data_IF_932202762493
#
_entry.id   IF_932202762493
#
_cell.length_a   1.000
_cell.length_b   1.000
_cell.length_c   1.000
_cell.angle_alpha   90.00
_cell.angle_beta   90.00
_cell.angle_gamma   90.00
#
_symmetry.space_group_name_H-M   'P 1'
#
loop_
_entity.id
_entity.type
_entity.pdbx_description
1 polymer ?
#
# COMPACT_ATOMS: atom_id res chain seq x y z
N UNK A 1 -38.20 10.42 23.21
CA UNK A 1 -37.01 10.38 22.84
C UNK A 1 -35.63 11.42 22.93
N UNK A 2 -35.45 10.17 24.06
CA UNK A 2 -33.71 10.44 24.39
C UNK A 2 -32.78 11.40 23.55
N UNK A 3 -32.07 11.97 23.89
CA UNK A 3 -31.12 13.26 23.17
C UNK A 3 -30.11 11.75 23.05
N UNK A 4 -29.50 11.75 21.56
CA UNK A 4 -28.53 10.51 21.50
C UNK A 4 -27.63 11.20 21.96
N UNK A 5 -26.76 10.40 22.96
CA UNK A 5 -25.64 10.41 24.27
C UNK A 5 -24.46 11.05 23.28
N UNK A 6 -23.97 12.09 23.78
CA UNK A 6 -23.00 12.62 23.00
C UNK A 6 -21.70 11.66 22.76
N UNK A 7 -21.57 11.36 21.46
CA UNK A 7 -19.95 10.50 21.28
C UNK A 7 -18.72 11.17 21.11
N UNK A 8 -17.84 10.22 22.73
CA UNK A 8 -16.75 10.67 23.12
C UNK A 8 -15.59 10.07 21.56
N UNK A 9 -14.86 11.00 21.84
CA UNK A 9 -13.84 10.88 20.57
C UNK A 9 -12.64 10.39 20.77
N UNK A 10 -12.41 9.02 19.94
CA UNK A 10 -12.15 7.95 19.97
C UNK A 10 -10.14 8.33 18.90
N UNK A 11 -10.26 9.31 18.85
CA UNK A 11 -8.51 9.45 18.22
C UNK A 11 -7.36 9.09 18.70
N UNK A 12 -7.78 8.88 20.19
CA UNK A 12 -6.47 8.52 20.89
C UNK A 12 -6.51 6.99 21.30
N UNK A 13 -7.26 6.53 21.31
CA UNK A 13 -7.58 4.76 21.28
C UNK A 13 -7.51 4.36 19.73
N UNK A 14 -7.73 4.73 19.06
CA UNK A 14 -7.17 4.91 17.63
C UNK A 14 -5.75 4.92 17.03
N UNK A 15 -5.00 5.76 17.64
CA UNK A 15 -3.51 5.55 17.70
C UNK A 15 -2.93 4.45 18.45
N UNK A 16 -3.63 4.58 19.83
CA UNK A 16 -2.63 3.56 20.38
C UNK A 16 -3.42 2.03 20.34
N UNK A 17 -4.35 1.57 19.81
CA UNK A 17 -4.37 0.37 19.37
C UNK A 17 -4.26 0.16 17.73
N UNK A 18 -4.21 0.58 17.41
CA UNK A 18 -3.83 0.70 15.54
C UNK A 18 -4.52 -0.38 14.74
N UNK A 19 -4.07 -1.33 14.08
CA UNK A 19 -4.94 -2.26 13.82
C UNK A 19 -6.75 -2.90 14.26
N UNK A 20 -6.57 -2.93 15.61
CA UNK A 20 -6.92 -3.18 16.51
C UNK A 20 -8.67 -2.81 17.20
N UNK A 21 -8.36 -1.60 16.60
CA UNK A 21 -8.88 -0.73 17.09
C UNK A 21 -10.49 -0.64 16.51
N UNK A 22 -11.15 -0.74 15.40
CA UNK A 22 -12.11 -1.06 14.80
C UNK A 22 -12.63 -2.53 14.72
N UNK A 23 -12.06 -3.53 14.76
CA UNK A 23 -12.23 -4.85 14.56
C UNK A 23 -12.81 -5.13 16.83
N UNK A 24 -12.03 -4.15 17.38
CA UNK A 24 -12.53 -4.30 18.93
C UNK A 24 -13.89 -4.00 18.79
N UNK A 25 -14.29 -2.89 18.27
CA UNK A 25 -15.38 -2.36 18.23
C UNK A 25 -16.24 -2.70 17.90
N UNK A 26 -16.15 -3.04 16.49
CA UNK A 26 -16.83 -4.02 15.72
C UNK A 26 -17.64 -5.34 17.14
N UNK A 27 -16.67 -5.97 17.69
CA UNK A 27 -16.98 -7.19 18.28
C UNK A 27 -18.29 -6.58 19.66
N UNK A 28 -17.77 -5.37 19.88
CA UNK A 28 -18.45 -5.11 21.13
C UNK A 28 -20.13 -4.50 20.53
N UNK A 29 -20.16 -3.90 19.37
CA UNK A 29 -21.13 -3.48 18.27
C UNK A 29 -22.18 -4.87 18.20
N UNK A 30 -23.29 -5.48 17.79
CA UNK A 30 -24.15 -6.17 17.05
C UNK A 30 -23.46 -6.52 15.66
N UNK A 31 -22.77 -6.30 14.93
CA UNK A 31 -22.22 -6.46 13.66
C UNK A 31 -21.28 -5.47 12.93
N UNK A 32 -21.65 -5.18 11.81
CA UNK A 32 -20.40 -4.50 10.99
C UNK A 32 -20.86 -3.02 10.75
N UNK A 33 -21.58 -2.34 11.98
CA UNK A 33 -21.55 -0.90 11.77
C UNK A 33 -20.87 -0.31 13.07
N UNK A 34 -20.34 1.02 13.42
CA UNK A 34 -19.81 1.34 14.51
C UNK A 34 -20.34 2.49 14.54
N UNK A 35 -21.06 3.27 15.39
CA UNK A 35 -20.75 4.77 15.55
C UNK A 35 -20.25 5.30 16.25
N UNK A 36 -19.14 6.37 16.22
CA UNK A 36 -18.51 6.81 16.75
C UNK A 36 -17.63 8.22 16.51
N UNK A 37 -16.73 8.91 17.32
CA UNK A 37 -16.02 10.17 16.64
C UNK A 37 -14.66 10.49 16.75
N UNK A 38 -14.22 11.07 15.53
CA UNK A 38 -12.71 10.56 15.44
C UNK A 38 -12.31 12.44 14.79
N UNK A 39 -11.11 12.64 15.29
CA UNK A 39 -10.66 13.93 14.94
C UNK A 39 -11.79 15.12 15.10
N UNK A 40 -12.61 14.98 16.19
CA UNK A 40 -13.55 16.02 16.48
C UNK A 40 -14.94 16.13 15.16
N UNK A 41 -15.03 14.79 15.03
CA UNK A 41 -16.06 14.78 13.67
C UNK A 41 -16.76 13.53 14.22
N UNK A 42 -18.14 13.34 13.57
CA UNK A 42 -19.22 12.41 13.86
C UNK A 42 -18.49 11.02 12.79
N UNK A 43 -18.35 10.07 13.26
CA UNK A 43 -17.81 8.91 12.20
C UNK A 43 -18.93 7.80 12.12
N UNK A 44 -19.07 6.80 10.93
CA UNK A 44 -19.80 5.66 10.96
C UNK A 44 -18.83 4.71 10.27
N UNK A 45 -18.49 4.05 11.17
CA UNK A 45 -17.17 2.57 10.66
C UNK A 45 -18.13 1.47 10.03
N UNK A 46 -17.65 0.62 8.94
CA UNK A 46 -18.62 0.28 7.93
C UNK A 46 -17.69 -1.03 7.99
N UNK A 47 -18.56 -2.23 7.75
CA UNK A 47 -17.35 -3.94 7.34
C UNK A 47 -18.04 -4.83 6.27
N UNK A 48 -18.01 -5.12 5.60
CA UNK A 48 -18.31 -6.33 4.61
C UNK A 48 -18.51 -5.70 3.44
N UNK A 49 -18.77 -6.70 2.32
CA UNK A 49 -19.17 -6.26 0.74
C UNK A 49 -20.14 -5.69 0.24
N UNK A 50 -21.11 -5.68 1.28
CA UNK A 50 -22.17 -4.41 0.95
C UNK A 50 -21.79 -2.96 1.29
N UNK A 51 -20.89 -3.27 2.66
CA UNK A 51 -20.40 -1.86 2.94
C UNK A 51 -19.29 -1.06 1.66
N UNK A 52 -18.38 -2.33 1.45
CA UNK A 52 -17.65 -1.60 0.52
C UNK A 52 -17.96 -1.01 -0.47
N UNK A 53 -19.41 -1.33 -1.16
CA UNK A 53 -20.29 -0.83 -2.42
C UNK A 53 -20.68 0.01 -2.04
N UNK A 54 -20.96 0.10 -0.73
CA UNK A 54 -21.55 1.52 -0.26
C UNK A 54 -20.43 2.70 -0.10
N UNK A 55 -19.35 2.15 0.51
CA UNK A 55 -18.37 3.22 0.55
C UNK A 55 -17.52 3.60 -0.62
N UNK A 56 -17.19 3.02 -1.60
CA UNK A 56 -17.02 2.91 -3.01
C UNK A 56 -17.83 3.82 -3.96
N UNK A 57 -19.34 4.01 -3.59
CA UNK A 57 -20.41 5.13 -4.03
C UNK A 57 -20.30 6.39 -3.88
N UNK A 58 -19.93 7.05 -4.86
CA UNK A 58 -19.72 8.53 -5.08
C UNK A 58 -20.63 9.61 -4.48
N UNK A 59 -22.11 9.08 -4.74
CA UNK A 59 -23.26 9.60 -4.47
C UNK A 59 -23.34 9.64 -2.90
N UNK A 60 -22.79 8.43 -1.77
CA UNK A 60 -22.75 8.31 -0.52
C UNK A 60 -21.33 8.84 0.47
N UNK A 61 -20.69 8.83 -0.41
CA UNK A 61 -19.01 8.80 -0.01
C UNK A 61 -17.78 9.81 -0.59
N UNK A 62 -17.36 10.33 -0.48
CA UNK A 62 -15.94 11.32 -1.60
C UNK A 62 -15.05 10.83 -0.73
N UNK A 63 -14.07 11.39 -1.01
CA UNK A 63 -12.21 11.91 -0.28
C UNK A 63 -11.66 12.69 -0.32
N UNK A 64 -12.81 13.75 -1.13
CA UNK A 64 -11.94 15.16 -0.95
C UNK A 64 -12.38 15.99 0.61
N UNK A 65 -11.16 15.99 0.62
CA UNK A 65 -11.11 16.64 2.22
C UNK A 65 -11.46 15.32 3.62
N UNK A 66 -11.17 14.35 2.92
CA UNK A 66 -11.77 13.04 3.85
C UNK A 66 -9.93 12.88 4.54
N UNK A 67 -8.68 12.82 3.62
CA UNK A 67 -7.73 12.83 4.59
C UNK A 67 -7.26 13.82 5.06
N UNK A 68 -6.75 13.55 6.21
CA UNK A 68 -5.99 14.63 7.46
C UNK A 68 -4.77 14.92 6.53
N UNK A 69 -4.33 16.02 7.09
CA UNK A 69 -3.26 16.88 6.69
C UNK A 69 -1.45 16.18 6.99
N UNK A 70 -1.07 15.87 7.82
CA UNK A 70 -0.61 14.61 8.41
C UNK A 70 0.16 13.73 7.36
N UNK A 71 -1.29 13.17 6.84
CA UNK A 71 -1.05 12.09 6.16
C UNK A 71 -1.03 12.61 4.43
N UNK A 72 -1.42 13.88 4.05
CA UNK A 72 -1.18 14.02 3.06
C UNK A 72 0.60 14.50 3.11
N UNK A 73 0.80 15.42 4.27
CA UNK A 73 2.36 15.80 4.02
C UNK A 73 3.22 14.95 3.95
N UNK A 74 2.80 13.67 4.23
CA UNK A 74 4.07 12.63 4.26
C UNK A 74 3.46 11.54 3.06
N UNK A 75 2.18 10.70 3.27
CA UNK A 75 2.42 10.03 2.08
C UNK A 75 1.80 10.35 0.61
N UNK A 76 0.56 11.16 0.24
CA UNK A 76 -0.16 11.01 -0.49
C UNK A 76 -0.09 12.33 -1.03
N UNK A 77 0.72 13.59 -0.76
CA UNK A 77 1.17 14.13 -1.03
C UNK A 77 -0.43 15.90 -1.42
N UNK A 78 -0.10 17.10 -1.18
CA UNK A 78 -1.25 18.00 -1.71
C UNK A 78 -1.25 17.91 -2.92
N UNK A 79 -2.64 17.90 -3.46
CA UNK A 79 -3.18 17.69 -5.07
C UNK A 79 -3.04 16.18 -5.26
N UNK A 80 -2.55 15.25 -5.38
CA UNK A 80 -2.36 14.02 -5.27
C UNK A 80 -3.88 13.13 -6.12
N UNK A 81 -4.07 12.71 -6.77
CA UNK A 81 -5.55 11.54 -7.33
C UNK A 81 -6.06 11.52 -6.42
N UNK A 82 -5.64 11.11 -5.33
CA UNK A 82 -6.27 10.41 -4.25
C UNK A 82 -7.37 11.54 -3.22
N UNK A 83 -6.71 12.77 -3.88
CA UNK A 83 -7.91 13.79 -3.29
C UNK A 83 -9.11 14.41 -3.65
N UNK A 84 -9.18 13.96 -5.28
CA UNK A 84 -10.37 14.58 -5.93
C UNK A 84 -11.65 13.03 -6.18
N UNK A 85 -12.51 13.90 -6.50
CA UNK A 85 -13.76 12.67 -6.68
C UNK A 85 -14.19 13.02 -8.17
N UNK A 86 -15.29 12.35 -8.60
CA UNK A 86 -15.89 12.14 -9.84
C UNK A 86 -14.87 12.67 -11.38
N UNK A 87 -15.21 13.34 -11.93
CA UNK A 87 -14.39 13.86 -13.16
C UNK A 87 -13.02 13.81 -12.96
N UNK A 88 -12.87 15.10 -12.16
CA UNK A 88 -11.13 15.54 -12.21
C UNK A 88 -10.64 14.46 -11.43
N UNK A 89 -11.18 13.47 -10.71
CA UNK A 89 -10.61 12.05 -10.13
C UNK A 89 -10.28 11.21 -11.50
N UNK A 90 -11.54 11.31 -12.11
CA UNK A 90 -11.02 9.94 -13.44
C UNK A 90 -10.25 11.17 -14.41
N UNK A 91 -10.19 11.96 -14.78
CA UNK A 91 -9.27 13.05 -15.75
C UNK A 91 -7.87 12.00 -14.99
N UNK A 92 -7.82 12.66 -13.85
CA UNK A 92 -6.35 12.39 -13.72
C UNK A 92 -5.61 11.00 -13.41
N UNK A 93 -6.85 10.08 -12.79
CA UNK A 93 -6.44 8.73 -12.96
C UNK A 93 -6.05 7.76 -14.30
N UNK A 94 -6.75 8.92 -15.30
CA UNK A 94 -5.95 8.80 -16.67
C UNK A 94 -4.41 8.75 -17.06
N UNK A 95 -4.24 9.32 -16.04
CA UNK A 95 -2.20 9.18 -16.06
C UNK A 95 -1.85 7.81 -16.16
N UNK A 96 -2.69 6.91 -14.94
CA UNK A 96 -2.00 6.23 -14.61
C UNK A 96 -2.59 4.89 -15.10
N UNK A 97 -3.84 4.61 -15.45
CA UNK A 97 -4.52 3.70 -16.11
C UNK A 97 -3.26 2.87 -17.35
N UNK A 98 -2.92 3.48 -18.13
CA UNK A 98 -1.70 2.57 -19.28
C UNK A 98 -0.82 2.04 -18.36
N UNK A 99 -0.29 2.50 -17.19
CA UNK A 99 0.94 1.87 -16.53
C UNK A 99 0.88 0.79 -16.09
N UNK A 100 -0.84 0.31 -15.88
CA UNK A 100 -1.12 -0.35 -15.53
C UNK A 100 -1.52 -1.90 -16.36
N UNK A 101 -1.49 -1.39 -17.71
CA UNK A 101 -1.56 -2.65 -18.56
C UNK A 101 -0.64 -3.94 -18.13
N UNK A 102 -1.14 -4.94 -18.57
CA UNK A 102 -0.60 -6.34 -18.53
C UNK A 102 1.26 -6.31 -18.67
N UNK A 103 1.09 -6.00 -19.88
CA UNK A 103 2.58 -5.70 -20.56
C UNK A 103 3.53 -4.90 -19.64
N UNK A 104 3.32 -4.05 -19.07
CA UNK A 104 3.89 -2.57 -18.33
C UNK A 104 4.09 -3.19 -17.26
N UNK A 105 3.18 -3.83 -16.19
CA UNK A 105 3.28 -4.94 -15.42
C UNK A 105 4.35 -5.86 -15.48
N UNK A 106 4.33 -6.35 -16.69
CA UNK A 106 5.52 -7.03 -16.86
C UNK A 106 6.87 -6.89 -16.68
N UNK A 107 6.80 -5.34 -17.66
CA UNK A 107 8.08 -4.82 -17.27
C UNK A 107 8.49 -4.53 -16.12
N UNK A 108 7.92 -3.64 -15.48
CA UNK A 108 8.14 -3.68 -14.38
C UNK A 108 8.84 -4.88 -13.21
N UNK A 109 8.34 -5.81 -13.26
CA UNK A 109 8.63 -7.05 -12.65
C UNK A 109 9.83 -7.72 -13.14
N UNK A 110 10.25 -7.26 -14.71
CA UNK A 110 11.46 -7.92 -14.93
C UNK A 110 12.82 -6.65 -14.65
N UNK A 111 12.48 -5.17 -14.51
CA UNK A 111 13.49 -4.74 -13.85
C UNK A 111 13.29 -4.87 -12.01
N UNK A 112 12.54 -5.46 -11.60
CA UNK A 112 12.56 -5.24 -9.88
C UNK A 112 13.59 -6.52 -10.09
N UNK A 113 13.52 -8.01 -10.97
CA UNK A 113 13.39 -9.57 -10.53
C UNK A 113 15.34 -9.02 -11.14
N UNK A 114 15.27 -8.60 -12.00
CA UNK A 114 17.02 -7.95 -11.93
C UNK A 114 17.46 -7.40 -11.43
N UNK A 115 17.23 -6.45 -10.78
CA UNK A 115 17.57 -5.96 -9.38
C UNK A 115 17.40 -6.95 -8.38
N UNK A 116 16.68 -7.80 -7.86
CA UNK A 116 17.07 -8.70 -7.19
C UNK A 116 18.20 -9.32 -7.12
N UNK A 117 18.38 -10.06 -8.27
CA UNK A 117 19.25 -11.52 -8.69
C UNK A 117 20.44 -10.22 -8.63
N UNK A 118 20.64 -9.08 -8.93
CA UNK A 118 22.00 -8.26 -8.76
C UNK A 118 22.35 -8.06 -7.32
N UNK A 119 20.97 -7.59 -6.60
CA UNK A 119 21.45 -7.83 -4.74
C UNK A 119 21.66 -8.94 -4.28
N UNK A 120 20.98 -9.66 -4.30
CA UNK A 120 21.29 -11.58 -4.30
C UNK A 120 23.12 -11.60 -4.08
N UNK A 121 23.65 -11.50 -5.81
CA UNK A 121 24.88 -11.73 -5.82
C UNK A 121 26.25 -11.31 -4.93
N UNK A 122 25.26 -10.17 -3.79
CA UNK A 122 26.36 -9.53 -3.09
C UNK A 122 26.22 -9.65 -2.03
N UNK A 123 25.20 -10.80 -1.55
CA UNK A 123 24.60 -11.21 -0.18
C UNK A 123 25.46 -11.96 0.48
N UNK A 124 26.15 -13.28 -0.43
CA UNK A 124 27.25 -13.86 0.42
C UNK A 124 28.51 -13.79 1.26
N UNK A 125 28.27 -14.04 2.35
CA UNK A 125 29.66 -13.81 3.39
C UNK A 125 28.96 -12.19 4.33
N UNK A 126 28.01 -11.90 3.28
CA UNK A 126 26.82 -10.98 4.54
C UNK A 126 26.73 -12.02 6.11
N UNK A 127 27.02 -11.32 7.09
CA UNK A 127 26.39 -12.13 8.45
C UNK A 127 25.06 -11.78 8.59
N UNK A 128 24.67 -10.44 7.53
CA UNK A 128 23.27 -9.64 8.34
C UNK A 128 22.94 -9.27 7.02
N UNK A 129 21.60 -9.58 6.21
CA UNK A 129 20.76 -8.87 5.29
C UNK A 129 19.59 -8.74 5.85
N UNK A 130 19.11 -7.46 5.84
CA UNK A 130 17.39 -7.12 6.47
C UNK A 130 16.53 -7.06 5.51
N UNK A 131 15.68 -8.21 5.03
CA UNK A 131 15.15 -8.11 3.70
C UNK A 131 14.39 -6.64 3.42
N UNK A 132 13.79 -5.89 5.15
CA UNK A 132 12.77 -5.26 4.10
C UNK A 132 13.55 -4.02 3.71
N UNK A 133 15.07 -3.89 4.02
CA UNK A 133 15.69 -2.61 3.86
C UNK A 133 16.06 -3.08 2.49
N UNK A 134 16.54 -4.12 2.09
CA UNK A 134 17.06 -4.40 0.87
C UNK A 134 15.97 -4.73 -0.36
N UNK A 135 15.09 -5.55 0.25
CA UNK A 135 13.88 -5.02 -0.93
C UNK A 135 13.14 -3.75 -1.39
N UNK A 136 13.73 -3.04 -0.23
CA UNK A 136 13.32 -1.27 -0.81
C UNK A 136 14.07 -0.93 -1.66
N UNK A 137 15.82 -1.43 -1.53
CA UNK A 137 16.58 -0.56 -2.78
C UNK A 137 16.05 -1.32 -3.48
N UNK A 138 16.18 -2.40 -3.99
CA UNK A 138 15.40 -3.62 -5.05
C UNK A 138 14.66 -2.79 -5.98
N UNK A 139 13.89 -2.89 -5.00
CA UNK A 139 12.29 -2.38 -5.58
C UNK A 139 12.56 -0.95 -5.83
N UNK A 140 13.28 -0.23 -5.42
CA UNK A 140 13.54 1.24 -5.75
C UNK A 140 14.18 1.23 -7.10
N UNK A 141 15.19 0.68 -6.90
CA UNK A 141 16.10 0.22 -8.23
C UNK A 141 15.52 0.19 -9.52
N UNK A 142 14.76 -1.08 -9.23
CA UNK A 142 13.68 -1.68 -10.70
C UNK A 142 12.31 -0.58 -11.13
N UNK A 143 11.82 -0.10 -10.13
CA UNK A 143 10.82 1.14 -10.44
C UNK A 143 11.75 2.30 -10.93
N UNK A 144 12.24 2.99 -10.83
CA UNK A 144 13.09 4.17 -11.28
C UNK A 144 13.55 3.96 -12.53
N UNK A 145 14.05 2.67 -13.31
CA UNK A 145 14.26 2.14 -14.22
C UNK A 145 13.44 2.12 -15.19
N UNK A 146 12.27 1.16 -15.00
CA UNK A 146 10.75 1.02 -15.60
C UNK A 146 9.94 2.49 -15.62
N UNK A 147 10.39 3.38 -14.63
CA UNK A 147 9.48 4.67 -14.96
C UNK A 147 10.33 5.82 -16.13
N UNK A 148 11.35 5.32 -16.15
CA UNK A 148 12.44 6.34 -16.39
C UNK A 148 13.12 7.58 -15.80
N UNK A 149 12.56 7.86 -14.39
CA UNK A 149 14.16 8.02 -14.16
C UNK A 149 15.26 7.87 -13.12
N UNK A 150 16.13 8.91 -13.42
CA UNK A 150 17.33 8.60 -13.45
C UNK A 150 17.91 8.55 -11.99
N UNK A 151 18.77 7.68 -11.90
CA UNK A 151 18.78 7.25 -10.18
C UNK A 151 20.56 6.77 -10.35
N UNK A 152 21.33 7.18 -9.69
CA UNK A 152 23.14 6.60 -9.62
C UNK A 152 22.67 5.44 -8.56
N UNK A 153 23.79 4.64 -8.88
CA UNK A 153 24.15 3.79 -7.88
C UNK A 153 24.06 4.34 -6.32
N UNK A 154 24.70 5.20 -5.98
CA UNK A 154 25.21 6.10 -4.74
C UNK A 154 23.77 6.58 -4.37
N UNK A 155 22.97 6.68 -5.09
CA UNK A 155 21.51 7.12 -5.02
C UNK A 155 20.29 6.20 -4.04
N UNK A 156 20.48 4.62 -4.61
CA UNK A 156 19.33 4.07 -4.61
C UNK A 156 19.11 3.67 -3.16
N UNK A 157 20.20 3.66 -2.38
CA UNK A 157 20.03 3.38 -0.90
C UNK A 157 19.29 4.81 -0.08
N UNK A 158 19.85 6.11 -0.68
CA UNK A 158 19.00 7.11 0.16
C UNK A 158 18.15 7.36 -0.42
N UNK A 159 17.09 6.94 -1.59
CA UNK A 159 16.03 6.96 -2.08
C UNK A 159 14.97 6.15 -1.42
N UNK A 160 15.62 5.26 -1.30
CA UNK A 160 14.67 3.88 -0.91
C UNK A 160 14.05 3.98 0.55
N UNK A 161 15.26 4.81 1.61
CA UNK A 161 15.22 5.05 3.00
C UNK A 161 14.13 6.22 3.23
N UNK A 162 14.24 7.13 1.78
CA UNK A 162 13.15 8.18 1.78
C UNK A 162 11.91 7.85 1.62
N UNK A 163 11.72 7.10 0.32
CA UNK A 163 10.29 6.00 0.09
C UNK A 163 9.89 5.73 1.49
N UNK A 164 10.97 5.01 2.24
CA UNK A 164 10.10 3.86 3.46
C UNK A 164 9.94 4.56 4.04
N UNK A 165 10.81 5.88 4.91
CA UNK A 165 10.47 6.79 5.69
C UNK A 165 9.05 7.29 5.55
N UNK A 166 8.10 7.73 4.16
CA UNK A 166 6.87 8.42 4.08
C UNK A 166 6.24 6.96 4.39
N UNK A 167 6.21 6.14 4.12
CA UNK A 167 5.25 4.70 4.02
C UNK A 167 5.63 4.60 5.98
N UNK A 168 6.81 4.87 6.54
CA UNK A 168 6.73 4.05 8.23
C UNK A 168 6.26 5.38 8.74
N UNK A 169 6.19 6.59 8.41
CA UNK A 169 5.55 7.51 9.02
C UNK A 169 4.09 8.50 9.18
N UNK A 170 3.97 7.43 7.87
CA UNK A 170 2.39 8.71 7.56
C UNK A 170 1.41 8.41 8.70
N UNK A 171 1.17 7.35 9.83
CA UNK A 171 0.09 7.29 10.43
C UNK A 171 0.87 7.47 11.95
N UNK A 172 1.57 8.33 12.11
CA UNK A 172 2.26 8.66 13.08
C UNK A 172 2.67 9.88 13.63
N UNK A 173 2.91 9.98 15.31
CA UNK A 173 3.55 11.46 15.72
C UNK A 173 4.65 11.29 15.82
N UNK A 174 5.41 12.29 15.95
CA UNK A 174 7.19 12.77 16.84
C UNK A 174 7.91 12.24 15.27
N UNK A 175 9.01 12.04 15.66
CA UNK A 175 10.19 11.44 15.06
C UNK A 175 10.04 10.77 13.78
N UNK A 176 9.00 9.63 13.32
CA UNK A 176 8.85 8.92 12.29
C UNK A 176 7.97 10.14 11.49
N UNK A 177 7.25 10.86 11.84
CA UNK A 177 6.39 11.54 11.09
C UNK A 177 7.11 12.71 10.67
N UNK A 178 8.12 13.54 11.44
CA UNK A 178 9.07 14.42 10.75
C UNK A 178 10.07 13.78 9.79
N UNK A 179 10.54 12.83 9.54
CA UNK A 179 11.43 11.73 8.84
C UNK A 179 10.68 12.39 7.45
N UNK A 180 9.29 11.82 7.34
CA UNK A 180 8.72 11.41 6.52
C UNK A 180 8.21 12.61 6.02
N UNK A 181 8.19 13.46 6.23
CA UNK A 181 7.48 14.94 6.39
C UNK A 181 8.72 15.59 5.52
N UNK A 182 10.12 15.10 6.21
CA UNK A 182 11.28 15.81 5.19
C UNK A 182 11.49 15.23 4.15
N UNK A 183 11.80 13.63 4.25
CA UNK A 183 11.69 12.99 3.19
C UNK A 183 10.89 13.56 1.91
N UNK A 184 9.62 13.11 1.88
CA UNK A 184 8.62 13.77 0.90
C UNK A 184 9.20 15.52 0.30
N UNK A 185 9.20 16.33 1.33
CA UNK A 185 10.12 17.22 0.54
C UNK A 185 10.97 17.39 -0.33
N UNK A 186 12.23 16.64 -0.02
CA UNK A 186 13.07 16.47 -0.65
C UNK A 186 13.26 15.72 -1.76
N UNK A 187 12.06 14.79 -2.25
CA UNK A 187 11.77 14.06 -3.35
C UNK A 187 10.88 15.17 -4.04
N UNK A 188 9.73 15.35 -3.76
CA UNK A 188 9.18 16.45 -4.19
C UNK A 188 10.05 17.69 -4.66
N UNK A 189 10.35 18.04 -4.20
CA UNK A 189 11.51 19.32 -4.76
C UNK A 189 12.74 18.71 -5.78
N UNK A 190 13.43 17.15 -5.76
CA UNK A 190 14.15 16.74 -6.66
C UNK A 190 12.93 15.81 -8.26
N UNK A 191 12.39 15.98 -7.89
CA UNK A 191 11.49 15.31 -8.88
C UNK A 191 10.68 16.45 -9.66
N UNK A 192 10.07 17.60 -9.05
CA UNK A 192 9.70 18.82 -9.97
C UNK A 192 10.52 19.45 -10.41
N UNK A 193 12.36 19.30 -10.11
CA UNK A 193 13.22 19.95 -11.21
C UNK A 193 13.10 19.04 -12.29
N UNK A 194 13.49 17.37 -12.00
CA UNK A 194 13.22 16.86 -13.04
C UNK A 194 12.55 17.47 -13.88
N UNK A 195 11.00 17.44 -13.24
CA UNK A 195 10.08 17.22 -14.79
C UNK A 195 10.45 18.81 -15.30
N UNK A 196 10.80 19.69 -15.07
CA UNK A 196 11.11 20.99 -15.75
C UNK A 196 12.43 20.98 -16.30
N UNK A 197 13.10 20.47 -15.78
CA UNK A 197 14.69 19.72 -17.10
C UNK A 197 13.75 19.04 -17.69
N UNK A 198 13.26 18.22 -18.09
CA UNK A 198 12.84 17.50 -18.98
C UNK A 198 11.64 18.42 -19.99
N UNK A 199 11.01 19.19 -19.69
CA UNK A 199 10.13 20.11 -20.30
C UNK A 199 10.91 20.91 -21.02
N UNK A 200 12.20 21.74 -20.42
CA UNK A 200 12.64 22.46 -21.33
C UNK A 200 13.62 21.82 -22.08
N UNK A 201 13.81 20.62 -21.73
CA UNK A 201 14.99 19.48 -23.04
C UNK A 201 16.32 19.56 -22.59
N UNK A 202 16.57 19.56 -21.26
CA UNK A 202 17.94 19.56 -20.25
C UNK A 202 18.04 18.36 -19.88
N UNK A 203 17.33 17.35 -19.93
CA UNK A 203 17.36 15.90 -19.60
C UNK A 203 15.77 15.34 -20.56
N UNK A 204 16.54 14.13 -20.47
CA UNK A 204 15.62 13.24 -21.34
C UNK A 204 14.66 12.43 -20.34
N UNK A 205 13.06 12.06 -20.58
CA UNK A 205 12.43 11.38 -20.31
C UNK A 205 11.93 9.95 -21.66
N UNK A 206 12.37 8.66 -21.32
CA UNK A 206 12.39 7.68 -22.62
C UNK A 206 10.71 7.72 -22.94
N UNK A 207 10.48 7.67 -24.64
CA UNK A 207 9.56 7.87 -24.92
C UNK A 207 8.14 6.63 -23.89
N UNK A 208 6.91 7.72 -23.69
CA UNK A 208 5.97 6.53 -23.16
C UNK A 208 6.42 6.31 -21.73
N UNK A 209 7.46 6.50 -20.99
CA UNK A 209 8.31 6.12 -19.71
C UNK A 209 7.06 6.66 -18.39
N UNK A 210 6.68 6.93 -17.50
CA UNK A 210 5.65 7.31 -16.19
C UNK A 210 6.48 8.60 -16.31
N UNK A 211 7.72 9.05 -15.90
CA UNK A 211 8.14 10.13 -16.65
C UNK A 211 7.84 11.03 -17.69
N UNK A 212 7.88 10.38 -18.70
CA UNK A 212 7.57 11.19 -19.91
C UNK A 212 5.88 11.47 -19.92
N UNK A 213 4.67 10.52 -19.50
CA UNK A 213 3.57 10.62 -19.70
C UNK A 213 3.28 11.88 -18.49
N UNK A 214 3.63 11.70 -17.19
CA UNK A 214 3.79 12.32 -16.64
C UNK A 214 3.96 14.08 -16.75
N UNK A 215 5.13 14.12 -17.50
CA UNK A 215 5.62 15.68 -17.99
C UNK A 215 4.67 16.53 -18.48
N UNK A 216 4.04 15.53 -19.57
CA UNK A 216 3.09 15.65 -20.93
C UNK A 216 1.93 15.56 -20.20
N UNK A 217 1.51 15.33 -18.86
CA UNK A 217 -0.26 14.95 -18.78
C UNK A 217 -0.88 16.52 -18.27
N UNK A 218 -1.90 16.59 -19.26
CA UNK A 218 -3.01 17.95 -18.70
C UNK A 218 -4.01 17.88 -18.31
N UNK A 219 -4.55 19.23 -17.38
CA UNK A 219 -5.39 18.99 -16.87
C UNK A 219 -7.07 18.68 -17.86
N UNK A 220 -8.04 18.59 -17.23
CA UNK A 220 -9.11 19.06 -17.77
C UNK A 220 -9.47 20.55 -18.61
N UNK A 221 -9.05 21.32 -18.31
CA UNK A 221 -9.17 22.83 -18.85
C UNK A 221 -7.52 22.38 -20.15
N UNK A 222 -6.79 21.55 -19.85
CA UNK A 222 -5.58 22.01 -21.70
C UNK A 222 -4.31 22.39 -20.96
N UNK A 223 -4.65 23.02 -19.56
CA UNK A 223 -3.12 23.26 -18.89
C UNK A 223 -2.02 22.08 -18.52
N UNK A 224 -0.66 22.47 -18.53
CA UNK A 224 -0.16 21.45 -18.09
C UNK A 224 0.07 21.06 -16.52
N UNK A 225 0.13 19.88 -15.91
CA UNK A 225 0.49 19.37 -14.50
C UNK A 225 1.36 20.69 -14.10
N UNK A 226 1.51 21.44 -12.95
CA UNK A 226 2.36 22.59 -12.26
C UNK A 226 3.73 21.27 -11.89
N UNK A 227 4.47 21.69 -12.33
CA UNK A 227 5.95 20.55 -11.67
C UNK A 227 5.59 19.93 -10.40
N UNK A 228 5.45 20.84 -9.46
CA UNK A 228 4.99 20.09 -8.24
C UNK A 228 3.89 19.32 -7.99
N UNK A 229 3.11 19.63 -9.05
CA UNK A 229 1.59 18.34 -8.87
C UNK A 229 2.47 17.07 -9.88
N UNK A 230 3.12 17.36 -10.81
CA UNK A 230 3.54 16.13 -11.77
C UNK A 230 4.77 15.41 -10.83
N UNK A 231 5.04 16.05 -10.14
CA UNK A 231 6.05 15.23 -9.00
C UNK A 231 5.69 14.48 -7.63
N UNK A 232 4.07 15.02 -7.10
CA UNK A 232 3.57 14.39 -6.61
C UNK A 232 3.05 13.09 -7.30
N UNK A 233 2.24 13.19 -8.21
CA UNK A 233 1.88 11.84 -8.90
C UNK A 233 3.04 10.85 -9.19
N UNK A 234 3.97 11.52 -10.06
CA UNK A 234 5.55 10.54 -10.24
C UNK A 234 5.80 9.43 -8.88
N UNK A 235 5.81 10.43 -7.34
CA UNK A 235 6.24 10.24 -6.77
C UNK A 235 5.24 8.54 -6.03
N UNK A 236 3.91 9.33 -6.55
CA UNK A 236 2.46 8.42 -6.19
C UNK A 236 2.81 6.72 -7.00
N UNK A 237 3.77 7.26 -7.86
CA UNK A 237 3.66 5.17 -8.26
C UNK A 237 5.31 4.87 -7.92
N UNK A 238 6.42 5.75 -7.92
CA UNK A 238 7.54 5.15 -7.19
C UNK A 238 7.33 4.83 -5.65
N UNK A 239 6.92 5.47 -5.04
CA UNK A 239 6.60 5.36 -3.66
C UNK A 239 5.79 3.76 -3.38
N UNK A 240 4.89 3.76 -3.89
CA UNK A 240 3.84 2.41 -2.82
C UNK A 240 4.57 1.28 -3.57
N UNK A 241 5.33 1.47 -4.85
CA UNK A 241 6.33 0.52 -5.54
C UNK A 241 7.25 -0.18 -4.61
N UNK A 242 7.99 1.16 -3.96
CA UNK A 242 8.99 0.68 -2.73
C UNK A 242 8.29 0.03 -1.58
N UNK A 243 7.00 0.23 -1.53
CA UNK A 243 6.19 -0.09 -0.22
C UNK A 243 6.00 -1.65 -0.08
N UNK A 244 5.87 -2.64 -1.96
CA UNK A 244 5.95 -3.81 -1.49
C UNK A 244 7.11 -4.24 -0.74
N UNK A 245 8.30 -3.56 -0.12
CA UNK A 245 8.96 -4.38 0.37
C UNK A 245 8.76 -4.99 1.89
N UNK A 246 7.52 -4.53 2.32
CA UNK A 246 6.62 -4.78 3.63
C UNK A 246 6.15 -6.13 2.93
N UNK A 247 5.80 -6.18 2.49
CA UNK A 247 4.88 -7.35 1.81
C UNK A 247 5.82 -8.59 1.56
N UNK A 248 7.26 -8.27 0.98
CA UNK A 248 8.41 -9.01 1.03
C UNK A 248 8.68 -9.41 2.42
N UNK A 249 9.16 -8.96 3.26
CA UNK A 249 9.35 -9.63 4.70
C UNK A 249 8.38 -9.94 5.32
N UNK A 250 7.30 -9.95 5.07
CA UNK A 250 6.07 -10.47 5.04
C UNK A 250 5.83 -11.97 5.04
N UNK A 251 6.31 -11.78 3.61
CA UNK A 251 6.15 -13.35 2.71
C UNK A 251 7.47 -14.43 3.28
N UNK A 252 8.85 -13.53 3.93
CA UNK A 252 9.80 -14.27 4.73
C UNK A 252 9.63 -14.44 6.38
N UNK A 253 8.95 -13.91 6.55
CA UNK A 253 7.84 -14.19 8.04
C UNK A 253 7.57 -15.68 7.88
N UNK A 254 6.39 -15.29 6.80
CA UNK A 254 5.47 -16.72 6.13
C UNK A 254 6.31 -17.72 6.32
N UNK A 255 7.11 -17.46 4.88
CA UNK A 255 8.36 -18.98 4.75
C UNK A 255 8.89 -19.41 6.14
N UNK A 256 8.88 -18.52 6.80
CA UNK A 256 10.06 -19.07 8.03
C UNK A 256 8.91 -20.09 9.00
N UNK A 257 8.05 -18.95 9.06
CA UNK A 257 7.04 -19.67 10.39
C UNK A 257 6.07 -20.63 9.70
N UNK A 258 5.76 -21.34 8.59
CA UNK A 258 5.09 -22.25 8.07
C UNK A 258 6.06 -22.99 6.41
N UNK A 259 7.35 -23.83 6.92
CA UNK A 259 8.21 -23.93 6.08
C UNK A 259 7.38 -24.63 4.75
N UNK A 260 6.27 -25.75 5.39
CA UNK A 260 5.59 -26.47 4.05
C UNK A 260 5.44 -25.28 2.66
N UNK A 261 5.61 -24.45 2.87
CA UNK A 261 5.08 -23.87 1.65
C UNK A 261 6.36 -22.74 0.90
N UNK A 262 7.41 -22.84 1.26
CA UNK A 262 8.62 -22.68 1.10
C UNK A 262 9.11 -24.07 -0.12
N UNK A 263 8.49 -25.43 0.40
CA UNK A 263 8.72 -26.18 -0.63
C UNK A 263 7.54 -26.11 -1.73
N UNK A 264 6.47 -26.09 -1.82
CA UNK A 264 6.03 -25.45 -2.99
C UNK A 264 5.85 -24.58 -3.55
N UNK A 265 6.26 -23.57 -3.37
CA UNK A 265 7.33 -22.34 -4.53
C UNK A 265 8.39 -22.30 -4.78
N UNK A 266 9.27 -23.52 -4.04
CA UNK A 266 10.42 -24.41 -5.26
C UNK A 266 10.40 -24.62 -6.29
N UNK A 267 8.97 -25.61 -6.09
CA UNK A 267 8.42 -26.73 -7.02
C UNK A 267 8.28 -25.82 -8.70
N UNK A 268 7.87 -24.03 -8.30
CA UNK A 268 7.63 -23.62 -9.57
C UNK A 268 5.51 -24.05 -9.75
N UNK A 269 4.87 -23.74 -8.93
CA UNK A 269 3.73 -24.13 -8.81
C UNK A 269 2.82 -22.58 -8.95
N UNK A 270 2.71 -22.17 -9.93
CA UNK A 270 2.33 -21.00 -10.42
C UNK A 270 1.10 -20.24 -9.86
N UNK A 271 0.24 -21.60 -9.63
CA UNK A 271 -1.20 -21.67 -8.97
C UNK A 271 -1.13 -21.20 -7.24
N UNK A 272 -0.27 -21.71 -6.76
CA UNK A 272 0.13 -21.63 -5.15
C UNK A 272 0.91 -20.66 -4.91
N UNK A 273 2.15 -19.66 -5.98
CA UNK A 273 2.28 -18.51 -5.82
C UNK A 273 1.23 -17.55 -5.55
N UNK A 274 0.25 -17.56 -6.83
CA UNK A 274 -0.80 -16.66 -6.92
C UNK A 274 -1.79 -16.71 -5.47
N UNK A 275 -1.74 -17.88 -4.79
CA UNK A 275 -2.48 -18.12 -3.59
C UNK A 275 -1.87 -18.26 -2.30
N UNK A 276 -0.56 -18.08 -2.52
CA UNK A 276 0.10 -17.33 -1.42
C UNK A 276 0.05 -15.46 -1.39
N UNK A 277 0.80 -15.36 -2.18
CA UNK A 277 0.51 -13.81 -2.70
C UNK A 277 -0.69 -13.26 -2.21
N UNK A 278 -2.01 -13.95 -2.54
CA UNK A 278 -3.26 -13.18 -1.68
C UNK A 278 -3.71 -13.49 -0.22
N UNK A 279 -2.82 -14.87 0.27
CA UNK A 279 -3.28 -14.89 1.89
C UNK A 279 -1.90 -14.04 2.57
N UNK A 280 -0.98 -13.57 1.88
CA UNK A 280 0.18 -12.72 2.44
C UNK A 280 -0.61 -11.37 2.49
N UNK A 281 -1.10 -10.63 1.54
CA UNK A 281 -2.16 -9.55 1.50
C UNK A 281 -3.12 -9.64 2.36
N UNK A 282 -3.84 -10.69 2.66
CA UNK A 282 -4.97 -10.74 3.28
C UNK A 282 -4.76 -10.85 5.21
N UNK A 283 -3.51 -11.65 5.26
CA UNK A 283 -3.21 -12.02 6.28
C UNK A 283 -2.23 -11.08 7.59
N UNK A 284 -1.15 -10.35 6.65
CA UNK A 284 -0.58 -9.44 7.23
C UNK A 284 -1.22 -7.50 6.92
N UNK A 285 -1.34 -7.31 8.67
CA UNK A 285 -1.58 -5.82 8.43
C UNK A 285 -0.96 -4.76 7.83
N UNK A 286 -1.58 -4.36 6.73
CA UNK A 286 -0.92 -3.48 6.13
C UNK A 286 -1.74 -1.72 5.92
N UNK A 287 -2.98 -1.99 5.78
CA UNK A 287 -3.92 -0.82 5.85
C UNK A 287 -4.84 -1.35 7.15
N UNK A 288 -4.80 -0.34 7.59
CA UNK A 288 -6.11 -0.74 9.28
C UNK A 288 -7.19 -0.61 8.74
N UNK A 289 -7.66 0.83 8.05
CA UNK A 289 -8.98 1.25 7.43
C UNK A 289 -8.80 1.87 6.15
N UNK A 290 -9.56 2.51 5.30
CA UNK A 290 -9.77 3.60 4.96
C UNK A 290 -10.85 4.62 4.81
N UNK A 291 -10.50 5.73 4.99
CA UNK A 291 -11.45 7.06 4.98
C UNK A 291 -12.01 7.26 4.09
N UNK A 292 -13.33 8.33 3.93
CA UNK A 292 -14.26 8.88 3.26
C UNK A 292 -15.17 9.86 4.01
N UNK A 293 -15.73 10.94 3.91
CA UNK A 293 -17.10 12.10 3.93
C UNK A 293 -18.11 11.27 3.50
N UNK A 294 -19.00 11.55 4.17
CA UNK A 294 -20.24 11.59 3.81
C UNK A 294 -20.92 12.93 3.00
N UNK A 295 -21.31 11.90 1.57
CA UNK A 295 -21.92 13.45 1.13
C UNK A 295 -23.23 14.23 1.66
N UNK A 296 -23.96 13.28 1.98
CA UNK A 296 -25.35 13.90 2.68
C UNK A 296 -25.69 13.20 3.83
N UNK A 297 -26.52 13.67 4.50
CA UNK A 297 -26.71 12.45 5.79
C UNK A 297 -26.78 11.21 5.40
N UNK A 298 -26.43 10.38 5.92
CA UNK A 298 -26.27 9.31 5.42
C UNK A 298 -27.05 7.93 6.73
N UNK A 299 -27.75 6.90 6.33
CA UNK A 299 -27.87 6.16 6.96
C UNK A 299 -27.39 4.57 6.78
N UNK A 300 -26.98 3.56 7.79
CA UNK A 300 -26.19 2.57 7.31
C UNK A 300 -26.98 1.36 8.70
N UNK A 301 -27.42 0.60 8.22
CA UNK A 301 -28.09 -0.69 9.24
C UNK A 301 -28.79 0.12 10.53
N UNK A 302 -29.17 1.23 10.31
CA UNK A 302 -30.14 2.07 11.26
C UNK A 302 -29.21 2.87 11.61
N UNK A 303 -27.92 3.03 11.75
CA UNK A 303 -27.08 4.24 12.55
C UNK A 303 -26.57 4.91 10.99
N UNK A 304 -26.16 6.40 11.72
CA UNK A 304 -26.71 7.32 11.20
C UNK A 304 -25.33 8.46 11.31
N UNK A 305 -24.87 9.03 9.92
CA UNK A 305 -23.85 10.07 10.18
C UNK A 305 -24.11 11.24 9.32
N UNK A 306 -24.41 12.68 9.72
CA UNK A 306 -24.31 13.74 8.95
C UNK A 306 -23.54 13.98 8.07
N UNK A 307 -24.01 14.75 6.84
CA UNK A 307 -23.46 15.36 6.10
C UNK A 307 -21.87 15.67 6.09
N UNK A 308 -20.59 15.15 5.90
CA UNK A 308 -19.88 16.11 5.94
C UNK A 308 -18.97 15.00 7.67
N UNK A 309 -19.82 14.12 7.97
CA UNK A 309 -19.17 13.22 8.72
C UNK A 309 -18.34 12.32 8.03
N UNK A 310 -17.54 11.60 9.39
CA UNK A 310 -16.19 10.33 8.59
C UNK A 310 -17.01 8.97 8.08
N UNK A 311 -16.89 8.55 6.89
CA UNK A 311 -17.25 7.15 6.50
C UNK A 311 -15.98 5.91 6.77
N UNK A 312 -15.77 5.29 7.66
CA UNK A 312 -14.45 4.49 7.60
C UNK A 312 -14.43 2.67 7.30
N UNK A 313 -14.35 2.29 6.23
CA UNK A 313 -14.30 1.42 6.04
C UNK A 313 -13.14 0.12 6.47
N UNK A 314 -13.57 -0.62 7.76
CA UNK A 314 -12.34 -1.48 7.93
C UNK A 314 -12.22 -2.38 7.15
N UNK A 315 -10.69 -2.51 6.95
CA UNK A 315 -9.84 -3.31 5.98
C UNK A 315 -9.32 -4.42 7.11
N UNK A 316 -8.54 -3.99 7.59
CA UNK A 316 -8.14 -4.86 8.44
C UNK A 316 -9.04 -6.15 9.16
N UNK A 317 -10.55 -5.68 9.61
CA UNK A 317 -10.94 -6.34 9.78
C UNK A 317 -11.74 -7.19 9.25
N UNK A 318 -12.18 -6.72 7.97
CA UNK A 318 -12.85 -7.27 6.69
C UNK A 318 -11.69 -8.77 6.27
N UNK A 319 -10.48 -8.20 6.18
CA UNK A 319 -9.43 -9.39 5.71
C UNK A 319 -9.38 -10.31 7.01
N UNK A 320 -9.83 -9.94 7.99
CA UNK A 320 -10.05 -11.25 9.21
C UNK A 320 -11.24 -11.36 9.44
N UNK A 321 -12.30 -11.05 8.56
CA UNK A 321 -13.65 -11.09 8.88
C UNK A 321 -14.34 -12.97 8.60
N UNK A 322 -14.63 -13.51 10.49
CA UNK A 322 -15.09 -14.85 10.72
C UNK A 322 -15.84 -15.67 9.53
N UNK A 323 -16.98 -14.42 9.28
CA UNK A 323 -17.91 -14.86 8.21
C UNK A 323 -17.10 -14.75 6.80
N UNK A 324 -16.16 -14.23 6.44
CA UNK A 324 -15.74 -14.17 5.26
C UNK A 324 -14.82 -15.60 4.50
N UNK A 325 -13.87 -15.56 5.82
CA UNK A 325 -12.80 -16.45 5.71
C UNK A 325 -12.68 -17.52 6.73
N UNK A 326 -13.84 -17.99 7.19
CA UNK A 326 -13.98 -19.00 8.47
C UNK A 326 -13.13 -18.81 9.34
N UNK A 327 -11.87 -19.67 9.33
CA UNK A 327 -10.33 -19.49 10.38
C UNK A 327 -9.75 -18.04 10.02
N UNK A 328 -9.84 -16.74 10.16
CA UNK A 328 -9.24 -15.85 9.45
C UNK A 328 -7.46 -15.65 10.35
N UNK A 329 -7.44 -16.08 11.41
CA UNK A 329 -5.87 -16.22 11.68
C UNK A 329 -5.41 -17.65 11.54
N UNK A 330 -6.12 -18.52 10.83
CA UNK A 330 -4.53 -19.48 10.30
C UNK A 330 -4.63 -18.84 9.23
N UNK A 331 -3.30 -18.95 8.85
CA UNK A 331 -2.09 -18.66 7.11
C UNK A 331 -2.30 -20.04 6.84
N UNK A 332 -3.48 -19.90 5.36
CA UNK A 332 -3.61 -20.91 4.60
C UNK A 332 -3.96 -20.63 3.21
N UNK A 333 -2.83 -20.43 2.31
CA UNK A 333 -2.72 -20.34 1.24
C UNK A 333 -4.03 -20.75 -0.04
N UNK A 334 -3.92 -22.26 0.49
CA UNK A 334 -5.15 -23.01 -0.15
C UNK A 334 -6.52 -22.42 -0.40
N UNK A 335 -7.03 -21.62 0.96
CA UNK A 335 -8.48 -20.91 0.65
C UNK A 335 -8.28 -20.30 -0.95
N UNK A 336 -7.65 -19.68 -1.82
CA UNK A 336 -7.18 -19.07 -3.27
C UNK A 336 -7.40 -20.08 -3.93
N UNK A 337 -6.82 -21.29 -3.74
CA UNK A 337 -6.99 -22.41 -4.84
C UNK A 337 -8.43 -22.80 -4.79
N UNK A 338 -8.94 -22.97 -3.69
CA UNK A 338 -10.25 -23.55 -3.19
C UNK A 338 -11.05 -22.54 -3.85
N UNK A 339 -11.05 -21.39 -3.61
CA UNK A 339 -12.16 -20.18 -4.28
C UNK A 339 -11.49 -19.00 -4.77
N UNK A 340 -11.98 -18.71 -5.64
CA UNK A 340 -11.33 -17.43 -6.39
C UNK A 340 -11.23 -15.97 -5.72
N UNK A 341 -10.86 -15.09 -6.08
CA UNK A 341 -10.87 -14.03 -5.19
C UNK A 341 -11.83 -13.08 -5.52
N UNK A 342 -13.24 -12.98 -4.55
CA UNK A 342 -14.58 -12.11 -4.85
C UNK A 342 -13.90 -11.15 -4.66
N UNK A 343 -14.68 -10.25 -5.56
CA UNK A 343 -15.04 -8.95 -5.85
C UNK A 343 -15.43 -8.08 -4.31
N UNK A 344 -14.95 -6.81 -3.93
CA UNK A 344 -15.12 -6.65 -2.55
C UNK A 344 -15.05 -7.28 -1.45
N UNK A 345 -14.73 -8.91 -1.03
CA UNK A 345 -14.07 -10.02 -0.27
C UNK A 345 -12.67 -9.62 0.54
N UNK A 346 -11.79 -9.63 -0.54
CA UNK A 346 -10.43 -9.29 0.19
C UNK A 346 -10.18 -7.73 -0.55
N UNK A 347 -9.80 -6.96 0.29
CA UNK A 347 -9.56 -5.87 0.23
C UNK A 347 -8.47 -5.13 0.89
N UNK A 348 -7.56 -5.48 0.52
CA UNK A 348 -5.79 -5.25 1.61
C UNK A 348 -5.73 -3.91 1.14
N UNK A 349 -6.05 -3.77 -0.59
CA UNK A 349 -5.31 -2.15 -1.26
C UNK A 349 -7.05 -1.51 -1.86
N UNK A 350 -8.36 -1.60 -0.92
CA UNK A 350 -9.58 -1.08 -0.76
C UNK A 350 -10.10 -2.29 -1.95
N UNK A 351 -11.40 -1.67 -2.21
CA UNK A 351 -12.75 -2.44 -3.17
C UNK A 351 -12.99 -1.66 -4.07
N UNK A 352 -13.96 -1.87 -4.73
CA UNK A 352 -14.54 -1.40 -5.67
C UNK A 352 -14.16 -1.41 -7.00
N UNK A 353 -14.15 -0.38 -8.22
CA UNK A 353 -13.27 -0.30 -9.59
C UNK A 353 -12.22 -0.20 -9.54
N UNK A 354 -11.25 -0.65 -9.63
CA UNK A 354 -9.73 -0.12 -10.33
C UNK A 354 -9.54 1.26 -11.59
N UNK A 355 -10.86 0.53 -12.16
CA UNK A 355 -10.44 1.60 -13.36
C UNK A 355 -10.89 3.18 -13.54
N UNK A 356 -12.31 2.92 -12.40
CA UNK A 356 -12.91 4.38 -12.45
C UNK A 356 -13.29 4.80 -11.02
N UNK A 357 -13.00 3.94 -9.74
CA UNK A 357 -13.38 3.79 -7.92
C UNK A 357 -11.63 4.18 -7.99
N UNK A 358 -11.86 4.54 -6.49
CA UNK A 358 -10.85 4.86 -5.47
C UNK A 358 -9.64 3.36 -4.91
N UNK A 359 -10.41 2.52 -5.73
CA UNK A 359 -9.18 1.34 -5.82
C UNK A 359 -8.17 1.76 -5.86
N UNK A 360 -7.27 0.90 -5.37
CA UNK A 360 -5.24 1.32 -5.71
C UNK A 360 -5.51 0.54 -7.16
N UNK A 361 -5.11 1.20 -8.24
CA UNK A 361 -5.08 0.97 -9.23
C UNK A 361 -3.50 -0.20 -9.63
N UNK A 362 -1.99 -0.01 -8.37
CA UNK A 362 -1.59 -0.66 -8.64
C UNK A 362 -1.41 -2.16 -8.23
N UNK A 363 -2.80 -2.35 -7.75
CA UNK A 363 -2.85 -3.49 -6.94
C UNK A 363 -2.36 -4.84 -8.29
N UNK A 364 -2.12 -5.04 -9.45
CA UNK A 364 -1.90 -6.09 -10.17
C UNK A 364 -0.77 -6.15 -10.35
N UNK A 365 -0.15 -4.62 -10.24
CA UNK A 365 1.66 -4.52 -9.84
C UNK A 365 2.17 -4.84 -8.63
N UNK A 366 1.62 -5.40 -7.26
CA UNK A 366 1.53 -5.37 -6.65
C UNK A 366 1.58 -6.77 -6.19
N UNK A 367 0.43 -7.48 -6.74
CA UNK A 367 0.65 -9.24 -6.89
C UNK A 367 1.48 -9.56 -7.95
N UNK A 368 2.19 -8.98 -8.74
CA UNK A 368 2.96 -9.60 -9.81
C UNK A 368 4.51 -9.07 -9.40
N UNK A 369 4.92 -8.08 -8.31
CA UNK A 369 6.07 -8.23 -8.03
C UNK A 369 6.05 -9.24 -6.84
N UNK A 370 5.08 -9.25 -5.69
CA UNK A 370 5.49 -10.06 -4.77
C UNK A 370 5.14 -11.45 -5.08
N UNK A 371 4.44 -11.50 -6.02
CA UNK A 371 4.93 -13.45 -6.63
C UNK A 371 6.18 -13.54 -7.13
N UNK A 372 6.82 -12.95 -8.32
CA UNK A 372 8.17 -13.47 -8.37
C UNK A 372 8.91 -12.96 -7.19
N UNK A 373 9.10 -12.20 -6.36
CA UNK A 373 10.23 -11.49 -5.72
C UNK A 373 9.91 -12.76 -4.27
N UNK A 374 8.76 -13.20 -4.12
CA UNK A 374 8.45 -14.78 -3.06
C UNK A 374 8.94 -15.57 -3.79
N UNK A 375 8.87 -16.02 -4.74
CA UNK A 375 9.32 -17.42 -6.11
C UNK A 375 10.90 -17.22 -5.41
N UNK A 376 11.37 -16.61 -5.86
CA UNK A 376 12.81 -15.89 -5.85
C UNK A 376 13.37 -16.20 -4.62
N UNK A 377 12.91 -15.67 -3.48
CA UNK A 377 13.06 -15.98 -1.97
C UNK A 377 12.98 -17.42 -1.73
N UNK A 378 11.86 -17.88 -1.52
CA UNK A 378 11.43 -19.62 -1.65
C UNK A 378 12.80 -20.21 -2.38
N UNK A 379 13.63 -20.22 -2.89
CA UNK A 379 14.76 -20.61 -3.54
C UNK A 379 15.89 -20.34 -3.30
N UNK A 380 16.36 -19.48 -2.50
CA UNK A 380 17.73 -19.01 -2.01
C UNK A 380 17.73 -19.80 -0.65
N UNK A 381 19.02 -20.23 -0.47
CA UNK A 381 19.49 -20.88 0.87
C UNK A 381 19.93 -20.08 1.83
N UNK A 382 19.49 -19.92 3.07
CA UNK A 382 19.88 -19.31 4.08
C UNK A 382 19.48 -19.26 5.62
N UNK A 383 20.24 -18.91 6.60
CA UNK A 383 19.46 -18.96 7.84
C UNK A 383 18.71 -18.01 8.33
N UNK A 384 17.96 -18.09 9.34
CA UNK A 384 17.61 -17.03 10.04
C UNK A 384 17.82 -17.38 11.30
N UNK A 385 19.10 -16.01 11.71
CA UNK A 385 19.33 -15.94 13.41
C UNK A 385 18.08 -15.50 14.11
N UNK A 386 18.67 -15.54 15.16
CA UNK A 386 17.26 -15.44 16.72
C UNK A 386 17.43 -14.18 16.43
N UNK A 387 16.20 -13.54 16.46
CA UNK A 387 15.76 -12.26 16.05
C UNK A 387 14.66 -11.72 16.85
N UNK A 388 14.03 -10.55 16.85
CA UNK A 388 12.41 -10.64 17.02
C UNK A 388 11.43 -10.34 15.72
N UNK A 389 11.11 -11.03 16.10
CA UNK A 389 10.13 -11.23 14.67
C UNK A 389 8.44 -10.59 14.94
N UNK A 390 8.55 -10.12 15.76
CA UNK A 390 6.79 -10.11 16.28
C UNK A 390 6.41 -8.63 15.87
N UNK A 391 5.34 -9.00 15.29
CA UNK A 391 4.37 -8.12 14.27
C UNK A 391 3.15 -7.41 15.46
N UNK A 392 3.50 -5.77 15.71
CA UNK A 392 2.85 -5.47 16.32
C UNK A 392 1.75 -4.80 15.93
N UNK A 393 0.45 -5.12 16.57
CA UNK A 393 -1.11 -4.41 15.40
C UNK A 393 -1.17 -2.66 16.13
N UNK A 394 -0.61 -2.66 17.04
CA UNK A 394 -0.33 -0.95 17.83
C UNK A 394 0.29 -0.21 16.75
N UNK A 395 1.44 -0.61 15.84
CA UNK A 395 2.17 0.09 14.96
C UNK A 395 1.54 -0.01 13.89
N UNK A 396 1.78 1.04 12.89
CA UNK A 396 1.03 1.40 11.31
C UNK A 396 2.10 2.10 10.81
N UNK A 397 2.65 1.73 9.81
CA UNK A 397 2.50 0.18 9.17
C UNK A 397 3.07 -0.60 10.20
N UNK A 398 2.47 -1.93 10.38
CA UNK A 398 2.68 -3.10 10.88
C UNK A 398 4.04 -3.40 10.02
N UNK A 399 5.15 -4.08 10.71
CA UNK A 399 6.39 -5.38 10.44
C UNK A 399 7.22 -6.01 11.20
N UNK A 400 7.50 -7.11 11.25
CA UNK A 400 8.82 -7.72 11.82
C UNK A 400 9.89 -7.03 12.29
N UNK A 401 9.47 -6.76 14.00
CA UNK A 401 10.31 -5.69 14.50
C UNK A 401 12.09 -5.57 13.83
N UNK A 402 12.57 -6.96 13.48
CA UNK A 402 13.78 -6.75 13.32
C UNK A 402 14.00 -6.10 11.39
N UNK A 403 12.76 -5.74 10.71
CA UNK A 403 12.37 -5.95 9.35
C UNK A 403 12.83 -7.25 9.01
N UNK A 404 12.60 -8.40 9.41
CA UNK A 404 13.47 -9.95 8.80
C UNK A 404 14.76 -9.90 8.35
N UNK A 405 15.70 -10.49 9.50
CA UNK A 405 17.48 -10.82 9.01
C UNK A 405 17.41 -11.87 8.71
N UNK A 406 18.51 -11.99 7.33
CA UNK A 406 19.03 -13.01 6.91
C UNK A 406 20.26 -13.52 6.41
N UNK A 407 20.88 -14.22 6.93
CA UNK A 407 22.43 -14.79 7.09
C UNK A 407 23.21 -16.05 6.18
N UNK A 408 24.34 -15.92 6.14
CA UNK A 408 24.76 -17.30 5.33
C UNK A 408 24.02 -17.67 4.37
N UNK A 409 23.77 -16.62 3.01
CA UNK A 409 23.38 -16.21 1.62
C UNK A 409 23.77 -17.06 0.86
N UNK A 410 22.93 -18.39 0.39
CA UNK A 410 23.89 -19.10 -1.07
C UNK A 410 22.71 -18.82 -1.85
N UNK A 411 23.15 -18.38 -3.12
CA UNK A 411 22.03 -18.22 -4.51
C UNK A 411 21.72 -19.25 -4.76
N UNK A 412 20.57 -19.94 -5.36
CA UNK A 412 20.28 -21.19 -5.77
C UNK A 412 21.84 -21.70 -6.30
N UNK A 413 21.88 -22.79 -6.23
CA UNK A 413 23.04 -23.78 -7.22
C UNK A 413 22.64 -23.78 -8.76
N UNK A 414 23.89 -23.61 -9.17
CA UNK A 414 24.07 -23.02 -11.10
C UNK A 414 24.08 -24.39 -11.44
#
# INVERSE_FOLDING_TARGET
MDAPRPLVDRSLPMLAEGYAWLPNRMRESTGQVVRTRVMGRPALAVRGPEAVRFFYDERHVRRHGAMPGPVLSTLFGHGAVHTYDGDAHRARKDLFLPLLHVDRIAGVVEHVTAAWDDAVATWPGRSRVVLLDEAAVVLTRGVCRWAGVPLADEDAEPLARDLTAMVDGFATLGPRHWRARSARRRQEARLSRLVEEVRSGAAHAPADSVLDRVCRHRHADGELLEPRTAAVELLNVIRPTAAVSWFVAFAAHALHRWPANRERLRDGDRAYAAAFTHEIRRFYPFAPFLGGRAVTDLSWHGEQVPAGGMVLLDVYGQNHDEKLWGDPYAFRPERFLECPVQRDELIPQGGGDPGTGHRCPGEGMTIGLLEALTTRLARLEYEVPEQDLTISLRRIPARPRSGFVIGDVHPPGV
#
